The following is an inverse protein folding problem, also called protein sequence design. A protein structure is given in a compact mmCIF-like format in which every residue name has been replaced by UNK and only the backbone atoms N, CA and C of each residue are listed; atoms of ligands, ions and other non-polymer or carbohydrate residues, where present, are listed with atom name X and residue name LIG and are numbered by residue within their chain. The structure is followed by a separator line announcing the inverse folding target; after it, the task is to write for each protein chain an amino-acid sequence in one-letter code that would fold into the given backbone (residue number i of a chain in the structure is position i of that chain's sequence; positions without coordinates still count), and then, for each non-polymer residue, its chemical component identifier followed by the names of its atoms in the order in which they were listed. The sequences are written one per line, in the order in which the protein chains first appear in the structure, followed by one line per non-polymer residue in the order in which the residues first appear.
data_IF_030869492366
#
_entry.id   IF_030869492366
#
_cell.length_a   1.000
_cell.length_b   1.000
_cell.length_c   1.000
_cell.angle_alpha   90.00
_cell.angle_beta   90.00
_cell.angle_gamma   90.00
#
_symmetry.space_group_name_H-M   'P 1'
#
loop_
_entity.id
_entity.type
_entity.pdbx_description
1 polymer ?
#
# COMPACT_ATOMS: atom_id res chain seq x y z
N UNK A 1 -2.03 20.60 -10.82
CA UNK A 1 -1.20 20.94 -10.10
C UNK A 1 -0.38 19.76 -10.01
N UNK A 2 0.87 19.18 -10.97
CA UNK A 2 1.49 17.87 -11.00
C UNK A 2 1.97 17.58 -9.49
N UNK A 3 1.82 16.22 -8.90
CA UNK A 3 2.28 15.74 -8.04
C UNK A 3 2.66 14.51 -8.26
N UNK A 4 4.36 15.30 -8.99
CA UNK A 4 4.93 13.97 -9.57
C UNK A 4 5.33 13.29 -8.31
N UNK A 5 4.55 11.98 -7.74
CA UNK A 5 4.86 10.44 -7.05
C UNK A 5 6.41 9.91 -8.13
N UNK A 6 7.22 10.19 -7.99
CA UNK A 6 8.35 9.68 -7.98
C UNK A 6 8.86 8.30 -7.42
N UNK A 7 8.41 7.26 -7.81
CA UNK A 7 8.55 5.74 -7.40
C UNK A 7 9.81 5.25 -7.66
N UNK A 8 10.58 5.33 -7.28
CA UNK A 8 11.79 4.99 -7.86
C UNK A 8 11.37 3.00 -6.84
N UNK A 9 11.72 2.31 -7.90
CA UNK A 9 11.88 0.95 -7.09
C UNK A 9 12.70 0.51 -6.00
N UNK A 10 12.16 1.35 -4.80
CA UNK A 10 13.10 1.40 -3.54
C UNK A 10 13.58 -0.58 -3.48
N UNK A 11 14.62 -0.63 -3.97
CA UNK A 11 15.40 -1.77 -3.75
C UNK A 11 16.83 -0.93 -3.30
N UNK A 12 16.61 -0.63 -1.97
CA UNK A 12 17.70 -0.05 -1.34
C UNK A 12 18.35 -1.68 -0.90
N UNK A 13 19.67 -1.79 -1.65
CA UNK A 13 20.45 -2.78 -1.25
C UNK A 13 20.33 -4.03 -0.92
N UNK A 14 20.34 -4.96 -1.82
CA UNK A 14 20.47 -6.13 -1.70
C UNK A 14 21.87 -6.44 -1.79
N UNK A 15 22.51 -7.01 -0.42
CA UNK A 15 23.81 -7.42 -0.09
C UNK A 15 24.78 -8.06 -1.28
N UNK A 16 25.43 -6.65 -1.29
CA UNK A 16 26.91 -7.33 -2.14
C UNK A 16 28.10 -7.11 -1.19
N UNK A 17 27.85 -8.38 -0.53
CA UNK A 17 29.42 -8.90 0.20
C UNK A 17 30.49 -8.50 -0.69
N UNK A 18 31.56 -7.41 -0.56
CA UNK A 18 32.57 -7.61 -1.54
C UNK A 18 33.52 -8.26 -2.32
N UNK A 19 33.02 -8.70 -2.86
CA UNK A 19 33.61 -9.91 -4.04
C UNK A 19 34.43 -8.68 -5.21
N UNK A 20 35.53 -8.00 -4.54
CA UNK A 20 36.36 -7.49 -5.95
C UNK A 20 36.83 -8.30 -6.80
N UNK A 21 36.77 -8.42 -8.12
CA UNK A 21 37.23 -9.63 -9.00
C UNK A 21 36.24 -8.94 -10.31
N UNK A 22 36.75 -7.90 -11.15
CA UNK A 22 36.35 -7.47 -11.79
C UNK A 22 34.42 -7.66 -12.40
N UNK A 23 33.60 -6.75 -11.72
CA UNK A 23 32.77 -6.14 -12.24
C UNK A 23 32.52 -4.44 -12.85
N UNK A 24 32.64 -4.75 -13.90
CA UNK A 24 32.27 -3.62 -14.53
C UNK A 24 30.62 -2.62 -13.71
N UNK A 25 31.17 -1.52 -13.21
CA UNK A 25 29.95 -0.86 -12.94
C UNK A 25 28.80 -0.46 -13.90
N UNK A 26 28.23 -1.29 -14.29
CA UNK A 26 27.21 -1.17 -15.07
C UNK A 26 26.16 -0.13 -14.69
N UNK A 27 25.59 1.10 -15.41
CA UNK A 27 25.04 1.75 -14.92
C UNK A 27 23.65 1.71 -15.13
N UNK A 28 23.15 1.95 -13.53
CA UNK A 28 21.39 1.92 -12.91
C UNK A 28 20.92 2.76 -13.92
N UNK A 29 20.14 2.36 -15.21
CA UNK A 29 19.40 3.42 -15.92
C UNK A 29 17.74 3.28 -15.29
N UNK A 30 17.41 2.49 -14.51
CA UNK A 30 16.09 2.47 -13.96
C UNK A 30 15.48 3.95 -14.17
N UNK A 31 16.00 4.77 -13.27
CA UNK A 31 15.53 6.50 -13.20
C UNK A 31 15.40 7.17 -15.13
N UNK A 32 16.04 6.56 -15.87
CA UNK A 32 16.46 6.97 -17.50
C UNK A 32 15.44 6.32 -18.13
N UNK A 33 14.60 4.88 -17.42
CA UNK A 33 13.55 3.99 -18.28
C UNK A 33 12.44 3.82 -17.52
N UNK A 34 12.03 5.13 -16.31
CA UNK A 34 10.64 5.21 -15.39
C UNK A 34 9.69 5.69 -16.38
N UNK A 35 8.39 5.06 -16.43
CA UNK A 35 7.43 5.56 -17.06
C UNK A 35 7.14 6.64 -16.32
N UNK A 36 5.94 7.29 -16.82
CA UNK A 36 5.31 8.26 -16.15
C UNK A 36 3.91 7.79 -15.47
N UNK A 37 3.15 7.51 -14.15
CA UNK A 37 2.49 6.90 -13.90
C UNK A 37 1.05 8.37 -14.02
N UNK A 38 0.41 7.65 -15.14
CA UNK A 38 -1.31 8.62 -15.59
C UNK A 38 -2.00 8.14 -14.70
N UNK A 39 -2.60 9.07 -13.95
CA UNK A 39 -3.87 8.89 -13.07
C UNK A 39 -4.91 9.95 -13.53
N UNK A 40 -6.30 9.12 -13.71
CA UNK A 40 -7.46 10.26 -13.55
C UNK A 40 -7.53 10.73 -12.18
N UNK A 41 -7.96 12.49 -12.19
CA UNK A 41 -8.41 13.01 -11.51
C UNK A 41 -9.70 12.82 -10.64
N UNK A 42 -9.99 11.50 -9.66
CA UNK A 42 -10.74 11.16 -9.44
C UNK A 42 -11.43 11.93 -7.83
N UNK A 43 -12.66 11.44 -8.24
CA UNK A 43 -13.39 12.38 -7.13
C UNK A 43 -13.65 11.72 -5.39
N UNK A 44 -13.68 10.34 -5.91
CA UNK A 44 -13.26 9.18 -4.94
C UNK A 44 -12.26 8.66 -4.44
N UNK A 45 -11.89 8.53 -3.26
CA UNK A 45 -10.49 7.66 -2.93
C UNK A 45 -10.93 6.75 -1.86
N UNK A 46 -10.58 4.92 -2.07
CA UNK A 46 -10.58 4.08 -1.03
C UNK A 46 -9.09 4.21 -0.72
N UNK A 47 -8.76 4.37 0.48
CA UNK A 47 -6.91 3.84 1.02
C UNK A 47 -7.18 2.54 2.04
N UNK A 48 -7.31 1.37 1.13
CA UNK A 48 -7.07 0.50 2.62
C UNK A 48 -5.83 -0.41 2.69
N UNK A 49 -5.92 -0.57 4.35
CA UNK A 49 -4.31 -0.96 4.57
C UNK A 49 -4.48 -2.31 5.27
N UNK A 50 -3.93 -3.19 4.50
CA UNK A 50 -4.13 -4.89 4.91
C UNK A 50 -2.83 -5.37 5.47
N UNK A 51 -3.16 -5.89 7.00
CA UNK A 51 -1.97 -5.93 7.76
C UNK A 51 -1.96 -4.49 8.59
N UNK A 52 -1.98 -5.01 9.46
CA UNK A 52 -1.55 -3.84 10.86
C UNK A 52 -0.65 -4.17 11.53
N UNK A 53 -0.12 -5.26 11.57
CA UNK A 53 1.18 -6.00 12.16
C UNK A 53 2.15 -4.86 12.24
N UNK A 54 3.96 -5.24 11.68
CA UNK A 54 5.07 -4.70 12.05
C UNK A 54 4.88 -3.47 10.98
N UNK A 55 5.07 -3.04 9.67
CA UNK A 55 4.86 -2.14 8.56
C UNK A 55 3.80 -1.34 8.36
N UNK A 56 2.52 -2.18 8.61
CA UNK A 56 1.07 -1.21 8.81
C UNK A 56 1.02 -0.52 9.71
N UNK A 57 1.40 -0.77 10.89
CA UNK A 57 1.23 -0.16 12.77
C UNK A 57 2.25 1.29 12.31
N UNK A 58 3.16 1.42 11.53
CA UNK A 58 3.84 2.26 11.70
C UNK A 58 3.34 3.14 10.18
N UNK A 59 2.77 2.89 9.18
CA UNK A 59 1.90 3.24 8.11
C UNK A 59 0.83 3.57 8.44
N UNK A 60 0.23 3.40 8.94
CA UNK A 60 -1.50 3.77 9.74
C UNK A 60 -1.41 5.25 9.64
N UNK A 61 -0.91 6.05 11.09
CA UNK A 61 -0.85 7.60 10.84
C UNK A 61 -0.30 8.37 9.60
N UNK A 62 0.00 7.82 8.84
CA UNK A 62 0.58 8.65 7.40
C UNK A 62 -0.43 8.41 6.36
N UNK A 63 -0.87 7.25 6.39
CA UNK A 63 -2.10 6.91 5.32
C UNK A 63 -3.32 8.09 5.85
N UNK A 64 -3.81 7.39 7.31
CA UNK A 64 -5.11 8.57 7.68
C UNK A 64 -4.51 10.00 7.70
N UNK A 65 -3.62 10.58 7.64
CA UNK A 65 -2.87 11.67 7.39
C UNK A 65 -2.85 12.39 5.84
N UNK A 66 -2.60 11.32 4.69
CA UNK A 66 -3.40 11.30 4.02
C UNK A 66 -4.69 11.37 3.35
N UNK A 67 -5.28 10.77 4.20
CA UNK A 67 -6.66 10.61 3.95
C UNK A 67 -7.68 12.33 4.24
N UNK A 68 -7.37 13.02 5.40
CA UNK A 68 -7.44 14.00 5.90
C UNK A 68 -7.12 15.02 4.72
N UNK A 69 -5.77 14.97 4.35
CA UNK A 69 -5.24 16.16 3.21
C UNK A 69 -6.09 16.21 2.17
N UNK A 70 -6.18 14.61 1.58
CA UNK A 70 -7.48 14.30 0.33
C UNK A 70 -8.41 15.33 0.38
N UNK A 71 -8.99 14.90 1.73
CA UNK A 71 -10.23 15.23 2.35
C UNK A 71 -10.80 16.63 2.16
N UNK A 72 -9.88 17.54 2.71
CA UNK A 72 -9.17 19.05 2.40
C UNK A 72 -9.29 19.67 1.27
N UNK A 73 -9.05 18.95 0.13
CA UNK A 73 -8.84 19.29 -1.24
C UNK A 73 -10.01 19.13 -1.85
N UNK A 74 -10.94 19.04 -0.92
CA UNK A 74 -12.29 18.05 -1.91
C UNK A 74 -12.60 16.42 -2.18
N UNK A 75 -12.06 15.59 -2.14
CA UNK A 75 -12.18 14.30 -2.43
C UNK A 75 -13.22 13.80 -1.44
N UNK A 76 -14.32 12.64 -1.78
CA UNK A 76 -14.49 12.15 -0.71
C UNK A 76 -13.96 10.76 -0.57
N UNK A 77 -12.97 10.79 0.79
CA UNK A 77 -12.17 9.60 1.27
C UNK A 77 -13.07 8.68 2.53
N UNK A 78 -12.51 7.45 2.08
CA UNK A 78 -12.69 6.26 2.99
C UNK A 78 -11.56 5.56 3.38
N UNK A 79 -11.47 4.94 4.61
CA UNK A 79 -9.89 4.58 5.02
C UNK A 79 -10.39 3.07 5.74
N UNK A 80 -9.84 2.21 5.14
CA UNK A 80 -10.21 0.90 5.90
C UNK A 80 -9.09 0.07 6.42
N UNK A 81 -8.94 -0.51 7.80
CA UNK A 81 -8.06 -1.23 8.36
C UNK A 81 -8.63 -2.51 8.14
N UNK A 82 -7.53 -3.40 7.57
CA UNK A 82 -7.76 -5.24 7.80
C UNK A 82 -7.10 -5.43 8.49
N UNK A 83 -7.03 -6.31 9.78
CA UNK A 83 -6.11 -7.45 10.64
C UNK A 83 -6.80 -8.08 11.07
N UNK A 84 -6.79 -9.75 11.13
CA UNK A 84 -7.38 -10.66 11.68
C UNK A 84 -6.70 -10.61 13.60
N UNK A 85 -5.65 -10.35 14.19
CA UNK A 85 -4.76 -10.57 15.00
C UNK A 85 -5.15 -9.89 15.78
N UNK A 86 -4.77 -9.71 16.87
CA UNK A 86 -4.59 -9.38 18.33
C UNK A 86 -3.37 -8.48 18.84
N UNK A 87 -3.07 -7.88 19.42
CA UNK A 87 -1.88 -7.13 19.73
C UNK A 87 -1.47 -7.94 21.04
N UNK A 88 -0.31 -8.49 20.94
CA UNK A 88 0.91 -9.55 21.50
C UNK A 88 1.61 -8.51 22.29
N UNK A 89 1.94 -9.02 23.86
CA UNK A 89 3.04 -8.57 24.11
C UNK A 89 4.87 -8.69 23.44
N UNK A 90 4.64 -9.03 22.67
CA UNK A 90 6.12 -9.29 21.47
C UNK A 90 5.84 -8.29 20.87
N UNK A 91 4.31 -8.09 20.42
CA UNK A 91 4.24 -6.78 19.48
C UNK A 91 4.17 -5.30 19.57
N UNK A 92 4.49 -5.13 21.17
CA UNK A 92 4.54 -3.72 21.51
C UNK A 92 6.18 -2.93 21.13
N UNK A 93 6.80 -3.56 21.43
CA UNK A 93 8.44 -3.38 20.76
C UNK A 93 8.89 -2.89 19.78
N UNK A 94 8.05 -3.48 18.52
CA UNK A 94 7.76 -3.33 17.39
C UNK A 94 7.22 -3.08 16.06
N UNK A 95 5.81 -2.75 16.99
CA UNK A 95 4.92 -2.42 15.87
C UNK A 95 4.35 -1.66 16.73
N UNK A 96 3.69 -0.58 16.26
CA UNK A 96 3.07 0.84 16.60
C UNK A 96 1.91 0.35 17.68
N UNK A 97 2.15 0.04 18.69
CA UNK A 97 1.02 -0.73 19.87
C UNK A 97 1.42 -0.22 21.53
N UNK A 98 0.65 -0.03 22.03
CA UNK A 98 1.59 -0.18 23.89
C UNK A 98 1.11 -0.75 24.51
N UNK A 99 1.77 -1.12 26.06
CA UNK A 99 0.67 -2.29 26.46
C UNK A 99 -0.67 -2.46 26.99
N UNK A 100 -1.07 -1.11 27.57
CA UNK A 100 -2.85 -0.98 27.09
C UNK A 100 -3.51 -1.49 26.07
N UNK A 101 -2.97 -1.91 25.22
CA UNK A 101 -3.40 -2.38 23.77
C UNK A 101 -3.40 -3.82 23.76
N UNK A 102 -2.64 -4.57 24.50
CA UNK A 102 -2.50 -5.87 24.45
C UNK A 102 -4.03 -6.85 24.65
N UNK A 103 -4.10 -7.33 23.42
CA UNK A 103 -5.25 -8.27 23.66
C UNK A 103 -6.37 -8.19 22.73
N UNK A 104 -6.22 -6.38 22.44
CA UNK A 104 -7.51 -5.93 21.56
C UNK A 104 -6.55 -6.52 19.67
N UNK A 105 -7.65 -5.87 19.37
CA UNK A 105 -7.65 -6.50 17.92
C UNK A 105 -6.82 -5.13 16.79
N UNK A 106 -5.85 -5.44 16.58
CA UNK A 106 -4.62 -4.77 15.57
C UNK A 106 -5.53 -3.38 15.03
N UNK A 107 -6.22 -3.86 14.20
CA UNK A 107 -7.21 -3.13 13.33
C UNK A 107 -8.20 -2.05 13.82
N UNK A 108 -8.96 -2.82 14.28
CA UNK A 108 -9.54 -1.93 15.45
C UNK A 108 -9.09 -0.98 16.31
N UNK A 109 -8.03 -1.29 16.69
CA UNK A 109 -7.05 -0.09 18.24
C UNK A 109 -6.54 0.68 16.76
N UNK A 110 -5.58 0.71 15.87
CA UNK A 110 -5.45 1.76 15.21
C UNK A 110 -6.33 2.49 14.41
N UNK A 111 -7.65 1.66 13.96
CA UNK A 111 -8.39 2.75 13.88
C UNK A 111 -9.18 3.35 14.49
N UNK A 112 -9.63 2.91 15.70
CA UNK A 112 -10.09 4.25 16.81
C UNK A 112 -9.05 5.44 17.27
N UNK A 113 -7.83 4.95 17.57
CA UNK A 113 -6.52 5.56 17.76
C UNK A 113 -6.53 6.56 16.83
N UNK A 114 -6.53 6.30 15.23
CA UNK A 114 -6.26 7.27 14.63
C UNK A 114 -7.51 8.52 14.05
N UNK A 115 -8.81 7.22 13.91
CA UNK A 115 -9.70 8.53 13.95
C UNK A 115 -10.20 9.24 14.93
N UNK A 116 -9.42 9.38 15.99
CA UNK A 116 -9.26 10.18 16.83
C UNK A 116 -8.46 11.37 16.93
N UNK A 117 -7.43 10.76 16.92
CA UNK A 117 -6.28 11.94 16.69
C UNK A 117 -6.62 12.53 15.49
N UNK A 118 -7.18 12.35 14.09
CA UNK A 118 -7.41 13.42 12.59
C UNK A 118 -8.41 13.53 12.82
N UNK A 119 -9.78 13.51 13.48
CA UNK A 119 -11.16 13.20 13.04
C UNK A 119 -11.12 12.67 11.69
N UNK A 120 -10.77 12.01 11.46
CA UNK A 120 -11.43 10.94 9.84
C UNK A 120 -11.62 9.47 10.51
N UNK A 121 -12.88 9.47 9.66
CA UNK A 121 -13.80 7.88 10.03
C UNK A 121 -12.83 7.37 9.46
N UNK A 122 -11.99 5.97 10.10
CA UNK A 122 -11.19 4.91 10.00
C UNK A 122 -12.08 3.79 10.11
N UNK A 123 -12.77 2.98 9.24
CA UNK A 123 -13.26 1.26 9.16
C UNK A 123 -12.30 0.53 9.55
N UNK A 124 -12.12 -0.20 10.43
CA UNK A 124 -11.22 -1.36 11.26
C UNK A 124 -12.06 -2.80 10.81
N UNK A 125 -11.78 -3.92 10.29
CA UNK A 125 -12.22 -5.47 9.70
C UNK A 125 -11.33 -6.28 10.60
N UNK A 126 -11.98 -6.39 11.50
CA UNK A 126 -11.22 -7.94 12.47
C UNK A 126 -11.17 -9.26 11.60
N UNK A 127 -11.05 -9.25 10.51
CA UNK A 127 -11.28 -10.52 9.37
C UNK A 127 -9.75 -10.45 8.56
N UNK A 128 -9.41 -12.08 8.07
CA UNK A 128 -9.04 -11.71 6.69
C UNK A 128 -9.19 -11.12 5.33
N UNK A 129 -8.39 -10.76 4.72
CA UNK A 129 -8.84 -9.68 3.70
C UNK A 129 -9.31 -10.52 2.50
N UNK A 130 -10.84 -10.23 2.03
CA UNK A 130 -11.40 -11.08 0.85
C UNK A 130 -11.26 -10.09 -0.59
N UNK A 131 -10.93 -10.79 -1.29
CA UNK A 131 -11.11 -9.87 -2.58
C UNK A 131 -12.30 -9.07 -3.10
N UNK A 132 -13.46 -9.93 -3.10
CA UNK A 132 -14.93 -9.54 -2.82
C UNK A 132 -15.21 -8.01 -2.41
N UNK A 133 -14.25 -7.96 -1.55
CA UNK A 133 -14.47 -6.96 -0.38
C UNK A 133 -14.40 -4.78 -1.65
N UNK A 134 -13.23 -5.40 -2.39
CA UNK A 134 -13.04 -4.25 -3.38
C UNK A 134 -13.96 -4.71 -4.38
N UNK A 135 -14.96 -3.55 -4.60
CA UNK A 135 -15.86 -3.38 -5.59
C UNK A 135 -15.28 -2.05 -6.37
N UNK A 136 -14.88 -1.54 -7.20
CA UNK A 136 -15.00 -0.92 -8.23
C UNK A 136 -16.43 0.10 -8.60
N UNK A 137 -16.58 1.37 -7.95
CA UNK A 137 -17.44 2.26 -8.09
C UNK A 137 -16.96 3.45 -9.13
N UNK A 138 -17.54 4.00 -9.85
CA UNK A 138 -17.81 5.25 -10.34
C UNK A 138 -16.93 6.60 -10.08
N UNK A 139 -15.69 6.78 -11.06
CA UNK A 139 -15.09 8.01 -10.33
C UNK A 139 -14.32 7.91 -9.03
N UNK A 140 -14.30 6.34 -8.63
CA UNK A 140 -12.58 6.07 -7.73
C UNK A 140 -12.06 5.19 -7.81
N UNK A 141 -10.76 6.38 -6.92
CA UNK A 141 -9.17 4.99 -6.86
C UNK A 141 -9.29 4.30 -5.78
N UNK A 142 -8.63 3.49 -5.86
CA UNK A 142 -9.18 1.98 -5.02
C UNK A 142 -7.39 2.10 -4.84
N UNK A 143 -6.78 2.78 -3.62
CA UNK A 143 -5.14 1.68 -3.23
C UNK A 143 -4.94 1.30 -2.32
N UNK A 144 -4.98 0.17 -2.20
CA UNK A 144 -4.60 -1.11 -1.75
C UNK A 144 -3.34 -1.44 -0.95
N UNK A 145 -2.53 -1.01 0.39
CA UNK A 145 -1.76 -1.48 0.76
C UNK A 145 -1.99 -2.66 1.51
N UNK A 146 -0.62 -3.89 0.84
CA UNK A 146 -0.52 -4.87 1.37
C UNK A 146 1.04 -4.89 2.38
N UNK A 147 0.17 -4.91 3.55
CA UNK A 147 1.71 -5.13 4.81
C UNK A 147 1.68 -6.55 5.57
N UNK A 148 1.41 -7.00 4.51
CA UNK A 148 0.89 -8.65 5.18
C UNK A 148 2.22 -9.30 5.04
N UNK A 149 2.43 -10.44 6.10
CA UNK A 149 3.59 -11.70 6.54
C UNK A 149 3.51 -12.60 4.95
N UNK A 150 2.44 -13.16 4.94
CA UNK A 150 2.49 -14.81 4.21
C UNK A 150 2.58 -14.01 2.41
N UNK A 151 2.23 -15.14 1.77
CA UNK A 151 2.16 -15.50 -0.05
C UNK A 151 0.68 -15.33 -0.60
N UNK A 152 -0.20 -16.24 0.13
CA UNK A 152 -1.69 -16.13 0.43
C UNK A 152 -2.98 -15.08 0.83
N UNK A 153 -2.23 -14.07 1.66
CA UNK A 153 -2.46 -13.06 1.51
C UNK A 153 -2.19 -11.65 0.50
N UNK A 154 -0.71 -12.06 0.35
CA UNK A 154 -0.62 -11.05 -0.94
C UNK A 154 -1.30 -11.67 -1.93
N UNK A 155 -1.90 -12.86 -2.69
CA UNK A 155 -2.12 -13.57 -3.69
C UNK A 155 -3.45 -12.86 -3.67
N UNK A 156 -4.23 -13.32 -2.54
CA UNK A 156 -6.04 -12.24 -2.28
C UNK A 156 -5.80 -10.72 -2.91
N UNK A 157 -4.89 -10.45 -2.60
CA UNK A 157 -4.62 -8.99 -2.88
C UNK A 157 -4.46 -8.43 -3.79
N UNK A 158 -3.85 -9.15 -4.57
CA UNK A 158 -3.14 -8.88 -6.43
C UNK A 158 -4.36 -9.42 -7.55
N UNK A 159 -5.22 -10.13 -6.59
CA UNK A 159 -6.44 -10.88 -7.38
C UNK A 159 -7.74 -9.44 -7.49
N UNK A 160 -7.90 -8.70 -6.85
CA UNK A 160 -8.39 -7.61 -7.04
C UNK A 160 -8.07 -6.64 -8.27
N UNK A 161 -6.60 -6.97 -8.23
CA UNK A 161 -6.08 -5.85 -9.79
C UNK A 161 -7.20 -6.17 -11.38
N UNK A 162 -7.70 -7.84 -11.08
CA UNK A 162 -8.25 -8.38 -11.99
C UNK A 162 -9.65 -7.45 -12.68
N UNK A 163 -9.66 -6.33 -11.81
CA UNK A 163 -11.14 -5.30 -11.79
C UNK A 163 -10.85 -3.81 -12.54
N UNK A 164 -9.36 -4.01 -12.90
CA UNK A 164 -8.87 -3.01 -13.77
C UNK A 164 -9.25 -3.39 -15.09
N UNK A 165 -8.86 -2.85 -16.27
CA UNK A 165 -9.09 -2.92 -18.02
C UNK A 165 -7.73 -2.41 -18.38
N UNK A 166 -7.32 -2.88 -19.10
CA UNK A 166 -6.36 -2.63 -20.30
C UNK A 166 -6.26 -0.78 -20.96
N UNK A 167 -7.55 -0.17 -20.52
CA UNK A 167 -7.89 0.92 -21.07
C UNK A 167 -9.25 1.54 -20.21
N UNK A 168 -9.24 2.82 -19.34
CA UNK A 168 -8.38 3.82 -19.79
C UNK A 168 -7.38 3.85 -18.50
N UNK A 169 -6.79 4.54 -18.28
CA UNK A 169 -5.90 4.50 -16.61
C UNK A 169 -6.56 3.35 -15.42
N UNK A 170 -5.74 3.07 -14.56
CA UNK A 170 -6.30 1.87 -14.00
C UNK A 170 -6.95 2.80 -12.71
N UNK A 171 -7.81 2.15 -11.67
CA UNK A 171 -8.60 2.76 -11.06
C UNK A 171 -8.02 2.04 -9.55
N UNK A 172 -7.56 0.90 -9.81
CA UNK A 172 -6.73 0.11 -8.20
C UNK A 172 -5.39 -0.14 -8.68
N UNK A 173 -5.07 0.30 -7.38
CA UNK A 173 -3.59 0.26 -7.63
C UNK A 173 -3.12 -0.61 -6.16
N UNK A 174 -2.11 -1.06 -6.05
CA UNK A 174 -1.60 -2.33 -4.95
C UNK A 174 -0.24 -1.49 -4.32
N UNK A 175 0.13 -1.44 -3.72
CA UNK A 175 1.37 -1.08 -2.93
C UNK A 175 1.61 -2.16 -1.94
N UNK A 176 2.44 -3.08 -2.54
CA UNK A 176 3.24 -4.45 -0.88
C UNK A 176 4.18 -3.25 -0.75
N UNK A 177 4.17 -3.38 0.62
CA UNK A 177 5.25 -3.20 1.39
C UNK A 177 5.81 -4.51 2.38
N UNK A 178 6.64 -5.15 2.17
CA UNK A 178 7.59 -6.02 2.90
C UNK A 178 8.27 -5.33 3.46
N UNK A 179 8.80 -6.72 4.67
CA UNK A 179 10.22 -6.51 5.61
C UNK A 179 11.02 -7.39 5.91
N UNK A 180 11.89 -8.02 5.75
CA UNK A 180 12.52 -9.10 6.09
C UNK A 180 13.49 -8.47 7.14
N UNK A 181 14.07 -9.23 8.12
CA UNK A 181 15.15 -8.93 8.99
C UNK A 181 16.12 -7.42 8.95
N UNK A 182 16.61 -7.99 7.66
CA UNK A 182 17.96 -6.69 7.06
C UNK A 182 17.27 -6.17 5.65
N UNK A 183 16.19 -6.26 5.01
CA UNK A 183 15.98 -5.39 3.53
C UNK A 183 14.52 -5.61 3.98
N UNK A 184 14.05 -3.77 2.85
CA UNK A 184 12.38 -4.16 2.87
C UNK A 184 12.41 -3.95 1.56
N UNK A 185 11.01 -4.15 0.88
CA UNK A 185 10.65 -3.52 -0.26
C UNK A 185 9.32 -3.32 -0.42
N UNK A 186 9.14 -2.04 -1.33
CA UNK A 186 8.22 -1.12 -1.30
C UNK A 186 7.77 -1.51 -3.27
N UNK A 187 6.94 -2.24 -3.94
CA UNK A 187 6.36 -2.40 -4.77
C UNK A 187 5.24 -2.08 -4.83
N UNK A 188 4.80 -0.80 -6.29
CA UNK A 188 3.47 -0.11 -6.65
C UNK A 188 3.06 -0.81 -7.86
N UNK A 189 2.01 -1.38 -7.98
CA UNK A 189 1.47 -2.01 -8.99
C UNK A 189 0.23 -2.10 -9.82
N UNK A 190 -0.65 -1.52 -10.80
CA UNK A 190 -1.84 -2.14 -11.10
C UNK A 190 -2.24 -2.87 -12.50
N UNK A 191 -0.84 -3.56 -12.57
CA UNK A 191 -0.60 -4.24 -14.36
C UNK A 191 -1.34 -5.42 -14.26
N UNK A 192 -2.27 -5.93 -14.92
CA UNK A 192 -3.03 -7.33 -15.79
C UNK A 192 -2.07 -7.79 -16.15
N UNK A 193 -1.14 -7.92 -16.50
CA UNK A 193 0.34 -8.10 -17.59
C UNK A 193 1.93 -7.53 -16.93
N UNK A 194 2.71 -8.40 -17.54
CA UNK A 194 4.13 -7.68 -17.27
C UNK A 194 4.47 -7.02 -18.82
N UNK A 195 3.67 -7.41 -19.77
CA UNK A 195 4.34 -6.93 -20.89
C UNK A 195 3.31 -5.09 -21.10
N UNK A 196 4.15 -4.24 -20.99
CA UNK A 196 4.06 -2.49 -21.24
C UNK A 196 3.35 -2.46 -22.64
N UNK A 197 3.94 -3.14 -23.53
CA UNK A 197 2.84 -2.78 -24.46
C UNK A 197 1.09 -3.62 -24.50
N UNK A 198 1.01 -4.28 -24.09
CA UNK A 198 -0.42 -4.26 -23.87
C UNK A 198 -1.35 -3.49 -23.06
N UNK A 199 -0.49 -2.17 -22.38
CA UNK A 199 -1.23 -0.90 -22.30
C UNK A 199 -0.93 0.30 -23.50
N UNK A 200 -1.93 0.82 -23.76
CA UNK A 200 -2.19 1.84 -24.21
C UNK A 200 -2.44 3.36 -23.25
N UNK A 201 -1.11 3.73 -23.40
CA UNK A 201 -0.95 4.89 -22.75
C UNK A 201 -1.75 6.58 -23.17
N UNK A 202 -1.82 6.19 -24.19
CA UNK A 202 -2.34 7.36 -25.55
C UNK A 202 -4.17 7.54 -24.87
N UNK A 203 -3.73 8.74 -24.44
CA UNK A 203 -5.56 9.05 -23.50
C UNK A 203 -5.85 9.95 -25.19
#
# INVERSE_FOLDING_TARGET
MEVNFNLANACLLTDTCINLTNRTMELNLDLANASAVVTVNYSKIELWLVGCGGTGSWLAPSLVRLGRVLSQQGKQVKLYFVDPDHVESANVLRQCFCDAEIGLNKAKTLALRYSLAWKMEVTAIAQPFQPKWIVPTYNTLIIVTACVDNAKARESITQVLQHNTYRPAPHIWHLDCGNSKRSGQVLLGSHLSTNPNEYDFEA
#
